data_IF_409580775399
#
_entry.id   IF_409580775399
#
_cell.length_a   1.000
_cell.length_b   1.000
_cell.length_c   1.000
_cell.angle_alpha   90.00
_cell.angle_beta   90.00
_cell.angle_gamma   90.00
#
_symmetry.space_group_name_H-M   'P 1'
#
loop_
_entity.id
_entity.type
_entity.pdbx_description
1 polymer ?
#
# COMPACT_ATOMS: atom_id res chain seq x y z
N UNK A 1 -8.10 -3.54 -8.00
CA UNK A 1 -8.22 -3.64 -6.73
C UNK A 1 -8.15 -2.36 -5.74
N UNK A 2 -8.63 -0.83 -6.36
CA UNK A 2 -9.08 0.18 -5.74
C UNK A 2 -10.12 -0.43 -4.90
N UNK A 3 -10.93 -1.44 -4.78
CA UNK A 3 -11.95 -1.53 -3.78
C UNK A 3 -11.75 -2.32 -2.15
N UNK A 4 -10.33 -2.91 -2.52
CA UNK A 4 -10.00 -3.33 -1.18
C UNK A 4 -9.37 -2.25 -0.38
N UNK A 5 -9.09 -0.91 -0.93
CA UNK A 5 -8.27 0.50 -0.10
C UNK A 5 -9.86 0.91 -0.21
N UNK A 6 -10.57 1.30 -0.57
CA UNK A 6 -12.04 1.70 0.22
C UNK A 6 -12.12 0.95 1.38
N UNK A 7 -12.51 -0.38 1.44
CA UNK A 7 -12.70 -0.95 2.29
C UNK A 7 -11.85 -1.06 3.66
N UNK A 8 -10.32 -1.39 3.69
CA UNK A 8 -9.91 -0.95 4.54
C UNK A 8 -9.70 0.60 5.14
N UNK A 9 -10.29 1.46 4.56
CA UNK A 9 -9.79 3.00 4.77
C UNK A 9 -11.35 2.92 5.26
N UNK A 10 -12.70 2.31 5.26
CA UNK A 10 -14.21 2.55 6.10
C UNK A 10 -13.64 1.90 6.99
N UNK A 11 -13.11 0.54 7.10
CA UNK A 11 -13.00 0.15 8.54
C UNK A 11 -11.50 0.33 9.81
N UNK A 12 -10.77 1.30 9.11
CA UNK A 12 -10.13 1.97 9.68
C UNK A 12 -10.81 3.18 10.35
N UNK A 13 -11.83 3.72 9.78
CA UNK A 13 -12.66 4.94 10.04
C UNK A 13 -13.52 4.34 11.04
N UNK A 14 -14.10 3.35 10.90
CA UNK A 14 -15.19 2.96 12.04
C UNK A 14 -14.29 2.53 13.14
N UNK A 15 -12.98 1.57 12.75
CA UNK A 15 -12.53 1.55 14.83
C UNK A 15 -11.71 2.68 14.99
N UNK A 16 -11.40 3.46 14.19
CA UNK A 16 -10.45 4.46 15.27
C UNK A 16 -10.73 6.01 14.79
N UNK A 17 -11.56 5.92 14.00
CA UNK A 17 -12.77 7.33 14.05
C UNK A 17 -13.16 7.79 14.55
N UNK A 18 -13.41 9.55 15.34
CA UNK A 18 -14.46 9.42 16.02
C UNK A 18 -15.57 9.51 15.87
N UNK A 19 -16.86 9.29 17.06
CA UNK A 19 -18.35 9.38 16.66
C UNK A 19 -18.83 10.06 15.94
N UNK A 20 -19.37 9.62 15.28
CA UNK A 20 -20.17 10.82 14.01
C UNK A 20 -21.61 10.79 14.70
N UNK A 21 -22.13 11.97 15.06
CA UNK A 21 -23.18 12.36 15.58
C UNK A 21 -23.89 13.35 15.15
N UNK A 22 -23.36 13.82 13.73
CA UNK A 22 -24.37 14.39 12.68
C UNK A 22 -24.03 14.23 11.26
N UNK A 23 -25.12 14.91 10.57
CA UNK A 23 -24.93 14.69 9.07
C UNK A 23 -23.48 15.32 8.38
N UNK A 24 -22.82 16.57 8.96
CA UNK A 24 -21.55 17.36 9.12
C UNK A 24 -20.48 16.19 9.37
N UNK A 25 -20.01 15.89 10.51
CA UNK A 25 -19.88 14.79 10.83
C UNK A 25 -19.31 13.64 10.06
N UNK A 26 -20.39 13.08 9.38
CA UNK A 26 -20.14 11.70 8.33
C UNK A 26 -19.68 12.07 6.93
N UNK A 27 -19.64 13.26 6.67
CA UNK A 27 -19.13 13.98 5.22
C UNK A 27 -17.38 14.02 5.65
N UNK A 28 -17.39 14.41 6.85
CA UNK A 28 -15.66 14.69 6.78
C UNK A 28 -14.76 13.27 6.90
N UNK A 29 -16.02 11.73 7.91
CA UNK A 29 -15.32 10.77 8.35
C UNK A 29 -15.40 9.95 7.07
N UNK A 30 -16.22 10.19 6.05
CA UNK A 30 -16.34 9.38 4.76
C UNK A 30 -14.83 10.08 4.01
N UNK A 31 -14.96 11.03 3.80
CA UNK A 31 -13.35 12.21 3.41
C UNK A 31 -11.86 11.37 3.98
N UNK A 32 -12.25 11.56 5.32
CA UNK A 32 -11.03 10.66 5.87
C UNK A 32 -10.83 9.15 5.49
N UNK A 33 -11.79 8.40 5.79
CA UNK A 33 -12.03 6.95 5.11
C UNK A 33 -11.44 7.17 3.68
N UNK A 34 -11.81 7.72 2.76
CA UNK A 34 -11.34 7.95 1.57
C UNK A 34 -9.55 7.85 1.14
N UNK A 35 -9.12 9.11 2.46
CA UNK A 35 -7.67 9.43 2.62
C UNK A 35 -6.86 8.31 2.99
N UNK A 36 -7.54 7.42 3.91
CA UNK A 36 -6.91 6.61 4.71
C UNK A 36 -6.96 5.35 3.46
N UNK A 37 -7.98 5.05 2.52
CA UNK A 37 -8.35 3.86 1.96
C UNK A 37 -6.64 4.20 0.69
N UNK A 38 -6.45 5.42 0.02
CA UNK A 38 -5.64 6.11 -0.49
C UNK A 38 -4.32 5.43 -0.23
N UNK A 39 -3.91 6.09 1.43
CA UNK A 39 -3.06 5.98 1.77
C UNK A 39 -2.31 4.00 1.58
N UNK A 40 -3.34 3.25 2.43
CA UNK A 40 -3.28 2.10 2.55
C UNK A 40 -3.16 1.85 1.28
N UNK A 41 -3.37 1.87 -0.14
CA UNK A 41 -3.34 1.64 -1.47
C UNK A 41 -1.87 1.67 -1.97
N UNK A 42 -0.98 3.27 -1.37
CA UNK A 42 -0.46 3.19 -1.54
C UNK A 42 1.21 2.57 -0.96
N UNK A 43 0.73 2.25 0.46
CA UNK A 43 1.62 1.63 1.15
C UNK A 43 1.91 0.07 0.53
N UNK A 44 0.08 -0.54 -0.25
CA UNK A 44 0.56 -1.73 -0.70
C UNK A 44 1.25 -1.77 -2.26
N UNK A 45 1.29 -0.62 -2.84
CA UNK A 45 2.08 -1.00 -4.20
C UNK A 45 3.47 -0.73 -3.73
N UNK A 46 4.17 0.16 -3.01
CA UNK A 46 4.98 0.31 -2.36
C UNK A 46 5.49 -1.10 -2.21
N UNK A 47 4.81 -1.59 -0.80
CA UNK A 47 5.37 -2.92 -0.90
C UNK A 47 5.72 -3.77 -1.70
N UNK A 48 4.32 -4.20 -2.56
CA UNK A 48 4.71 -4.75 -3.52
C UNK A 48 6.24 -4.44 -4.83
N UNK A 49 5.99 -3.08 -5.15
CA UNK A 49 7.30 -2.66 -5.61
C UNK A 49 8.46 -3.27 -5.36
N UNK A 50 8.78 -3.10 -3.66
CA UNK A 50 9.55 -3.37 -2.74
C UNK A 50 9.92 -5.01 -3.16
N UNK A 51 8.74 -5.93 -2.60
CA UNK A 51 9.08 -7.25 -2.88
C UNK A 51 9.81 -7.45 -4.30
N UNK A 52 9.11 -7.13 -5.34
CA UNK A 52 10.01 -7.14 -6.99
C UNK A 52 10.80 -6.72 -6.58
N UNK A 53 11.83 -5.55 -6.32
CA UNK A 53 13.27 -5.71 -6.55
C UNK A 53 13.76 -6.43 -5.94
N UNK A 54 13.31 -7.24 -4.63
CA UNK A 54 13.74 -8.11 -3.58
C UNK A 54 14.24 -9.03 -4.71
N UNK A 55 13.37 -9.57 -4.83
CA UNK A 55 13.25 -10.89 -6.13
C UNK A 55 14.08 -10.59 -7.44
N UNK A 56 14.31 -9.23 -7.72
CA UNK A 56 15.20 -8.77 -8.89
C UNK A 56 16.71 -9.25 -8.64
N UNK A 57 16.73 -8.56 -7.05
CA UNK A 57 17.95 -9.11 -6.78
C UNK A 57 18.71 -10.62 -6.21
N UNK A 58 17.84 -11.26 -6.05
CA UNK A 58 17.79 -12.67 -5.56
C UNK A 58 18.60 -13.71 -7.05
N UNK A 59 17.52 -13.09 -8.07
CA UNK A 59 17.82 -13.89 -9.43
C UNK A 59 18.93 -13.11 -10.49
N UNK A 60 19.86 -12.43 -9.64
CA UNK A 60 21.36 -12.28 -9.94
C UNK A 60 21.99 -13.69 -10.46
N UNK A 61 22.25 -13.36 -11.82
CA UNK A 61 23.06 -14.78 -12.38
C UNK A 61 24.19 -14.72 -11.87
N UNK A 62 24.62 -15.75 -11.43
CA UNK A 62 26.04 -15.91 -10.96
C UNK A 62 27.36 -15.71 -11.80
N UNK A 63 27.89 -14.40 -11.48
CA UNK A 63 29.18 -13.74 -12.28
C UNK A 63 29.72 -14.85 -12.62
N UNK A 64 29.42 -15.18 -13.67
CA UNK A 64 30.82 -16.55 -14.41
C UNK A 64 32.48 -15.74 -14.15
N UNK A 65 33.30 -16.05 -13.49
CA UNK A 65 34.76 -15.46 -13.30
C UNK A 65 34.90 -15.37 -15.20
N UNK A 66 35.57 -14.25 -14.82
CA UNK A 66 36.03 -13.98 -16.42
C UNK A 66 36.87 -15.06 -16.84
N UNK A 67 36.14 -15.32 -18.16
CA UNK A 67 36.92 -15.97 -19.28
C UNK A 67 37.95 -15.28 -19.98
N UNK A 68 38.39 -13.82 -19.66
CA UNK A 68 39.51 -13.40 -20.00
C UNK A 68 40.88 -14.06 -18.68
N UNK A 69 41.39 -14.75 -19.49
CA UNK A 69 43.29 -15.32 -19.51
C UNK A 69 43.63 -15.45 -21.18
N UNK A 70 44.42 -14.82 -21.22
CA UNK A 70 44.87 -15.35 -22.41
C UNK A 70 45.54 -16.46 -22.67
#
# INVERSE_FOLDING_TARGET
>A
MFKFGICSGIAFEWAHGPLVSSLHGLGSASIRAALAGLVAWIALEIAQATWRTVMLLDDRPPQRPDARRP
#
